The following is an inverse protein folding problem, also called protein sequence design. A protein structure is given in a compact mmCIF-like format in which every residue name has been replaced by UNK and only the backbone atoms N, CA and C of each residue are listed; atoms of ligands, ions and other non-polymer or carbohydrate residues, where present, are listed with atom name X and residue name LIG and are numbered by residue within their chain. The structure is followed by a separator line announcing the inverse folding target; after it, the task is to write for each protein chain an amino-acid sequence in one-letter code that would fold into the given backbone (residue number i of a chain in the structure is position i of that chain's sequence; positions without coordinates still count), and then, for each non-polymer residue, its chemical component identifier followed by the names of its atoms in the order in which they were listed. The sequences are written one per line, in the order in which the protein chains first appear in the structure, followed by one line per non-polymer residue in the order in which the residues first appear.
data_IF_970084109756
#
_entry.id   IF_970084109756
#
_cell.length_a   1.000
_cell.length_b   1.000
_cell.length_c   1.000
_cell.angle_alpha   90.00
_cell.angle_beta   90.00
_cell.angle_gamma   90.00
#
_symmetry.space_group_name_H-M   'P 1'
#
loop_
_entity.id
_entity.type
_entity.pdbx_description
1 polymer ?
#
# COMPACT_ATOMS: atom_id res chain seq x y z
N UNK A 1 38.74 38.26 -38.06
CA UNK A 1 40.06 37.13 -37.47
C UNK A 1 39.00 36.09 -36.76
N UNK A 2 38.26 34.98 -36.69
CA UNK A 2 37.63 34.36 -35.63
C UNK A 2 38.16 33.06 -35.46
N UNK A 3 37.58 33.16 -34.15
CA UNK A 3 38.63 32.78 -32.77
C UNK A 3 38.52 31.31 -32.66
N UNK A 4 39.27 30.91 -33.01
CA UNK A 4 39.05 28.78 -33.27
C UNK A 4 39.33 28.80 -31.31
N UNK A 5 38.14 28.15 -31.37
CA UNK A 5 37.51 27.33 -29.97
C UNK A 5 38.28 26.05 -29.94
N UNK A 6 39.80 26.14 -29.28
CA UNK A 6 40.95 24.94 -29.00
C UNK A 6 40.19 23.60 -27.75
N UNK A 7 39.15 24.61 -27.01
CA UNK A 7 39.22 23.60 -25.68
C UNK A 7 37.83 22.42 -26.12
N UNK A 8 37.13 21.93 -27.56
CA UNK A 8 36.60 21.20 -27.41
C UNK A 8 37.37 19.84 -28.34
N UNK A 9 38.19 20.23 -28.73
CA UNK A 9 39.95 19.44 -29.60
C UNK A 9 40.44 18.67 -27.96
N UNK A 10 40.32 18.68 -27.14
CA UNK A 10 40.78 17.78 -25.71
C UNK A 10 39.96 16.63 -25.37
N UNK A 11 40.94 16.21 -25.17
CA UNK A 11 40.09 14.56 -24.54
C UNK A 11 39.91 14.79 -23.62
N UNK A 12 40.18 15.84 -22.25
CA UNK A 12 39.35 15.65 -21.06
C UNK A 12 38.23 16.63 -21.11
N UNK A 13 37.35 17.47 -22.55
CA UNK A 13 36.56 17.90 -22.60
C UNK A 13 35.51 17.41 -21.78
N UNK A 14 34.25 18.04 -20.70
CA UNK A 14 33.76 17.24 -20.41
C UNK A 14 32.31 16.54 -21.13
N UNK A 15 32.39 17.64 -22.47
CA UNK A 15 31.20 18.16 -23.09
C UNK A 15 31.20 16.96 -24.48
N UNK A 16 32.39 16.32 -24.36
CA UNK A 16 32.97 15.20 -25.91
C UNK A 16 32.11 14.38 -25.67
N UNK A 17 31.77 13.64 -26.76
CA UNK A 17 30.93 12.37 -26.85
C UNK A 17 31.60 11.01 -25.72
N UNK A 18 33.27 11.15 -26.49
CA UNK A 18 33.67 10.00 -26.17
C UNK A 18 33.65 10.42 -24.44
N UNK A 19 33.81 11.05 -23.62
CA UNK A 19 33.47 11.21 -22.28
C UNK A 19 32.24 11.14 -21.46
N UNK A 20 31.18 11.64 -21.91
CA UNK A 20 29.58 11.69 -21.99
C UNK A 20 29.25 9.97 -21.93
N UNK A 21 29.72 8.76 -23.04
CA UNK A 21 29.85 7.80 -22.67
C UNK A 21 30.20 7.18 -22.35
N UNK A 22 31.58 7.67 -21.80
CA UNK A 22 32.38 6.48 -20.41
C UNK A 22 31.19 7.05 -19.03
N UNK A 23 30.86 8.50 -19.09
CA UNK A 23 30.60 8.34 -17.86
C UNK A 23 29.07 8.03 -17.48
N UNK A 24 28.54 7.65 -18.80
CA UNK A 24 27.06 6.85 -18.90
C UNK A 24 27.24 5.30 -18.58
N UNK A 25 28.31 4.76 -19.15
CA UNK A 25 28.83 3.41 -18.76
C UNK A 25 28.90 3.57 -17.78
N UNK A 26 29.48 4.18 -16.88
CA UNK A 26 30.32 3.81 -15.43
C UNK A 26 28.56 4.31 -14.12
N UNK A 27 28.37 5.21 -14.73
CA UNK A 27 26.83 5.17 -14.17
C UNK A 27 25.77 4.03 -14.54
N UNK A 28 25.65 3.32 -15.59
CA UNK A 28 25.11 2.66 -15.92
C UNK A 28 25.66 0.78 -14.87
N UNK A 29 26.73 1.35 -15.23
CA UNK A 29 27.66 0.01 -14.22
C UNK A 29 26.95 -0.09 -13.00
N UNK A 30 27.10 1.33 -12.45
CA UNK A 30 26.92 1.79 -10.51
C UNK A 30 25.40 1.16 -10.49
N UNK A 31 24.89 1.65 -11.75
CA UNK A 31 23.64 1.38 -11.14
C UNK A 31 22.73 -0.42 -11.16
N UNK A 32 23.30 -0.48 -12.01
CA UNK A 32 23.43 -2.65 -12.09
C UNK A 32 23.70 -3.07 -11.15
N UNK A 33 25.03 -2.53 -10.39
CA UNK A 33 25.59 -3.25 -9.04
C UNK A 33 24.70 -3.27 -7.78
N UNK A 34 24.27 -1.72 -7.88
CA UNK A 34 23.13 -1.36 -6.92
C UNK A 34 21.87 -2.34 -7.00
N UNK A 35 21.29 -2.50 -8.24
CA UNK A 35 20.19 -3.19 -7.82
C UNK A 35 20.84 -5.11 -7.59
N UNK A 36 21.56 -5.46 -8.25
CA UNK A 36 22.14 -6.80 -7.96
C UNK A 36 22.09 -6.94 -6.09
N UNK A 37 23.01 -5.74 -5.99
CA UNK A 37 22.73 -5.76 -4.10
C UNK A 37 21.83 -5.77 -3.52
N UNK A 38 20.68 -4.96 -3.56
CA UNK A 38 19.03 -4.63 -3.54
C UNK A 38 18.73 -6.29 -3.33
N UNK A 39 19.05 -6.41 -4.73
CA UNK A 39 17.49 -7.57 -4.94
C UNK A 39 18.15 -8.96 -4.03
N UNK A 40 19.57 -9.13 -3.87
CA UNK A 40 20.04 -10.22 -2.91
C UNK A 40 19.82 -9.70 -1.58
N UNK A 41 19.49 -8.48 -1.30
CA UNK A 41 18.94 -7.92 0.29
C UNK A 41 17.52 -8.91 0.49
N UNK A 42 16.71 -8.19 -0.60
CA UNK A 42 15.27 -8.13 -0.55
C UNK A 42 15.28 -10.10 -0.38
N UNK A 43 16.12 -10.82 -1.53
CA UNK A 43 15.63 -12.24 -0.76
C UNK A 43 16.26 -12.42 0.47
N UNK A 44 17.56 -12.06 0.84
CA UNK A 44 17.89 -12.62 2.22
C UNK A 44 16.69 -12.21 3.45
N UNK A 45 16.13 -11.07 3.21
CA UNK A 45 15.07 -10.42 4.58
C UNK A 45 13.87 -11.25 3.95
N UNK A 46 13.30 -11.95 3.02
CA UNK A 46 12.33 -12.49 3.05
C UNK A 46 12.77 -14.00 3.53
N UNK A 47 13.77 -14.25 3.02
CA UNK A 47 14.46 -15.73 3.51
C UNK A 47 14.31 -15.52 5.39
N UNK A 48 14.59 -14.87 5.81
CA UNK A 48 15.11 -14.87 7.13
C UNK A 48 13.49 -14.54 7.76
N UNK A 49 12.63 -13.73 7.50
CA UNK A 49 11.08 -13.34 7.73
C UNK A 49 10.80 -14.68 7.81
N UNK A 50 10.68 -15.41 6.63
CA UNK A 50 10.03 -17.16 6.21
C UNK A 50 10.29 -18.09 7.39
N UNK A 51 11.85 -17.78 8.12
CA UNK A 51 12.34 -18.96 8.80
C UNK A 51 11.72 -19.00 9.96
N UNK A 52 12.00 -17.28 10.52
CA UNK A 52 11.14 -16.48 11.73
C UNK A 52 9.76 -17.08 11.97
N UNK A 53 9.06 -17.05 11.04
CA UNK A 53 7.46 -17.81 10.70
C UNK A 53 7.46 -19.88 10.90
N UNK A 54 8.54 -19.84 10.32
CA UNK A 54 8.52 -21.52 10.24
C UNK A 54 8.75 -22.10 11.81
N UNK A 55 10.09 -20.98 12.49
CA UNK A 55 10.31 -21.23 13.91
C UNK A 55 9.28 -21.03 14.68
N UNK A 56 8.40 -19.98 14.67
CA UNK A 56 7.30 -19.92 15.31
C UNK A 56 5.93 -20.78 15.23
N UNK A 57 5.93 -21.21 13.68
CA UNK A 57 5.23 -22.45 13.32
C UNK A 57 5.17 -23.87 14.20
N UNK A 58 6.82 -24.04 14.61
CA UNK A 58 7.22 -25.16 15.45
C UNK A 58 7.39 -26.10 14.59
N UNK A 59 7.45 -26.02 12.66
CA UNK A 59 7.55 -26.78 11.96
C UNK A 59 9.22 -26.92 11.68
N UNK A 60 10.56 -26.18 11.91
CA UNK A 60 11.90 -26.08 12.04
C UNK A 60 12.16 -27.42 12.35
N UNK A 61 11.96 -27.95 13.18
CA UNK A 61 13.09 -29.23 13.24
C UNK A 61 12.57 -30.64 13.05
N UNK A 62 12.24 -30.81 12.10
CA UNK A 62 11.96 -32.01 10.77
C UNK A 62 13.16 -31.92 9.93
N UNK A 63 14.15 -32.73 10.02
CA UNK A 63 15.04 -32.83 9.09
C UNK A 63 14.82 -33.32 7.75
N UNK A 64 15.06 -32.96 6.41
CA UNK A 64 15.03 -33.48 5.27
C UNK A 64 15.01 -34.87 5.68
N UNK A 65 13.95 -35.50 5.61
CA UNK A 65 13.92 -37.25 5.54
C UNK A 65 12.51 -37.68 5.16
N UNK A 66 12.53 -37.51 3.97
CA UNK A 66 11.47 -38.93 3.54
C UNK A 66 10.40 -39.48 4.07
N UNK A 67 9.28 -38.75 4.32
CA UNK A 67 7.85 -39.46 4.45
C UNK A 67 6.89 -38.97 4.07
N UNK A 68 6.02 -38.98 2.69
CA UNK A 68 4.93 -38.47 1.94
C UNK A 68 3.43 -39.11 2.96
N UNK A 69 4.17 -39.84 4.03
CA UNK A 69 2.84 -40.43 4.97
C UNK A 69 2.85 -39.55 6.47
N UNK A 70 3.31 -38.99 6.76
CA UNK A 70 3.29 -38.01 8.10
C UNK A 70 1.98 -36.69 7.56
N UNK A 71 2.09 -36.05 6.76
CA UNK A 71 1.57 -34.92 5.89
C UNK A 71 -0.07 -35.39 6.20
N UNK A 72 -0.24 -36.61 5.55
CA UNK A 72 -1.85 -37.15 5.81
C UNK A 72 -2.52 -37.37 6.89
N UNK A 73 -1.63 -37.75 8.21
CA UNK A 73 -2.16 -38.05 9.69
C UNK A 73 -2.60 -36.59 9.88
N UNK A 74 -1.74 -35.20 9.85
CA UNK A 74 -1.81 -34.40 10.14
C UNK A 74 -2.71 -33.59 9.38
N UNK A 75 -3.25 -34.10 8.40
CA UNK A 75 -4.57 -33.46 7.34
C UNK A 75 -5.80 -34.16 7.81
N UNK A 76 -5.60 -35.07 8.64
CA UNK A 76 -6.91 -35.79 9.33
C UNK A 76 -7.41 -35.55 10.38
N UNK A 77 -6.36 -34.97 11.34
CA UNK A 77 -6.40 -34.63 12.65
C UNK A 77 -7.09 -33.02 12.69
N UNK A 78 -6.69 -32.41 11.49
CA UNK A 78 -7.35 -30.70 10.99
C UNK A 78 -8.64 -30.98 10.45
N UNK A 79 -9.47 -32.27 10.34
CA UNK A 79 -10.27 -32.51 10.05
C UNK A 79 -11.80 -32.87 10.81
N UNK A 80 -11.21 -33.65 11.71
CA UNK A 80 -11.78 -33.69 13.36
C UNK A 80 -11.97 -32.44 13.71
N UNK A 81 -11.70 -31.16 13.83
CA UNK A 81 -12.27 -29.93 14.62
C UNK A 81 -13.24 -29.25 13.88
N UNK A 82 -13.33 -29.50 12.62
CA UNK A 82 -14.35 -28.43 11.77
C UNK A 82 -15.33 -29.15 11.48
N UNK A 83 -16.72 -29.24 11.92
CA UNK A 83 -17.70 -29.17 11.91
C UNK A 83 -18.76 -27.67 11.42
N UNK A 84 -18.81 -26.70 11.18
CA UNK A 84 -19.89 -25.73 11.02
C UNK A 84 -21.19 -26.74 10.28
N UNK A 85 -22.50 -26.16 10.69
CA UNK A 85 -23.51 -26.78 11.01
C UNK A 85 -24.45 -27.17 9.44
N UNK A 86 -23.62 -27.74 8.49
CA UNK A 86 -23.81 -27.74 6.94
C UNK A 86 -22.69 -28.51 5.86
N UNK A 87 -21.86 -28.78 6.74
CA UNK A 87 -20.42 -29.36 5.99
C UNK A 87 -19.14 -28.13 4.93
N UNK A 88 -19.96 -27.09 5.23
CA UNK A 88 -19.21 -26.10 4.75
C UNK A 88 -17.85 -25.72 5.69
N UNK A 89 -16.66 -25.74 5.28
CA UNK A 89 -15.58 -24.95 6.21
C UNK A 89 -15.43 -23.66 5.93
N UNK A 90 -15.36 -22.79 7.63
CA UNK A 90 -15.21 -21.57 7.13
C UNK A 90 -14.18 -20.83 7.77
N UNK A 91 -13.53 -21.01 6.68
CA UNK A 91 -12.21 -20.77 7.12
C UNK A 91 -11.37 -19.32 7.91
N UNK A 92 -12.83 -18.44 7.36
CA UNK A 92 -12.80 -16.75 8.14
C UNK A 92 -13.70 -16.49 9.46
N UNK A 93 -13.83 -17.87 10.08
CA UNK A 93 -15.25 -18.06 11.27
C UNK A 93 -14.15 -17.25 12.20
N UNK A 94 -12.46 -17.34 12.88
CA UNK A 94 -11.76 -16.99 13.54
C UNK A 94 -11.01 -15.70 13.02
N UNK A 95 -11.14 -15.20 12.10
CA UNK A 95 -11.05 -14.11 11.04
C UNK A 95 -12.29 -13.05 11.42
N UNK A 96 -13.81 -13.38 11.06
CA UNK A 96 -14.91 -12.96 11.63
C UNK A 96 -14.98 -12.57 12.91
N UNK A 97 -14.58 -13.88 14.04
CA UNK A 97 -14.64 -13.77 15.48
C UNK A 97 -13.73 -12.59 15.99
N UNK A 98 -12.57 -12.47 15.53
CA UNK A 98 -11.41 -11.41 16.08
C UNK A 98 -11.83 -10.19 15.45
N UNK A 99 -12.20 -10.20 14.20
CA UNK A 99 -12.62 -8.73 13.85
C UNK A 99 -13.84 -8.43 14.39
N UNK A 100 -15.02 -9.08 14.69
CA UNK A 100 -15.75 -8.86 15.64
C UNK A 100 -15.68 -8.38 17.01
N UNK A 101 -14.59 -9.12 17.64
CA UNK A 101 -14.03 -8.40 18.83
C UNK A 101 -13.36 -7.83 19.01
N UNK A 102 -12.94 -7.10 17.66
CA UNK A 102 -11.64 -5.69 17.72
C UNK A 102 -12.61 -4.73 17.08
N UNK A 103 -13.77 -4.62 16.76
CA UNK A 103 -14.83 -4.04 16.20
C UNK A 103 -15.35 -3.52 17.20
N UNK A 104 -15.51 -4.35 18.34
CA UNK A 104 -15.91 -4.02 19.74
C UNK A 104 -15.20 -3.53 20.77
N UNK A 105 -13.98 -3.46 20.65
CA UNK A 105 -12.76 -2.96 20.89
C UNK A 105 -12.33 -1.58 20.56
N UNK A 106 -12.65 -1.43 19.02
CA UNK A 106 -12.24 -0.34 18.58
C UNK A 106 -13.44 1.35 18.92
N UNK A 107 -14.39 0.72 19.10
CA UNK A 107 -15.65 1.66 19.48
C UNK A 107 -15.14 3.11 20.86
N UNK A 108 -14.02 2.97 21.58
CA UNK A 108 -13.45 3.64 22.42
C UNK A 108 -12.01 4.15 21.94
N UNK A 109 -11.78 5.30 21.13
CA UNK A 109 -11.38 6.57 20.97
C UNK A 109 -9.70 6.20 20.44
N UNK A 110 -9.03 6.87 19.93
CA UNK A 110 -8.27 7.94 19.80
C UNK A 110 -8.00 8.38 18.64
N UNK A 111 -7.36 9.62 18.12
CA UNK A 111 -6.80 10.34 16.97
C UNK A 111 -5.17 10.37 17.63
N UNK A 112 -4.23 10.60 16.49
CA UNK A 112 -3.00 10.57 16.59
C UNK A 112 -2.23 11.18 17.53
N UNK A 113 -1.80 10.72 18.63
CA UNK A 113 -0.52 10.92 19.30
C UNK A 113 0.59 10.36 18.45
N UNK A 114 1.60 11.90 18.63
CA UNK A 114 2.90 11.37 18.57
C UNK A 114 3.27 10.75 19.45
N UNK A 115 4.06 9.57 19.17
CA UNK A 115 4.92 9.04 19.99
C UNK A 115 6.45 8.88 20.03
N UNK A 116 6.50 9.23 21.22
CA UNK A 116 8.15 9.39 21.17
C UNK A 116 8.64 7.76 21.12
N UNK A 117 9.79 7.70 19.76
CA UNK A 117 10.77 6.84 20.07
C UNK A 117 10.23 5.22 20.00
N UNK A 118 9.84 4.85 18.71
CA UNK A 118 9.77 3.75 17.84
C UNK A 118 10.52 4.17 16.93
N UNK A 119 11.20 3.12 16.09
CA UNK A 119 11.38 2.84 14.72
C UNK A 119 9.79 3.33 13.85
N UNK A 120 10.15 4.38 13.59
CA UNK A 120 8.08 4.21 12.80
C UNK A 120 8.09 3.15 11.81
N UNK A 121 6.89 3.09 11.87
CA UNK A 121 6.03 1.68 10.85
C UNK A 121 6.40 2.25 9.46
N UNK A 122 5.72 3.54 9.28
CA UNK A 122 5.73 3.87 7.89
C UNK A 122 6.77 5.41 7.87
N UNK A 123 7.83 4.82 6.47
CA UNK A 123 8.80 6.03 6.37
C UNK A 123 7.85 7.43 6.76
N UNK A 124 8.89 8.56 7.22
CA UNK A 124 7.99 9.36 7.40
C UNK A 124 8.22 10.58 6.27
N UNK A 125 7.38 11.63 6.24
CA UNK A 125 6.61 12.37 5.09
C UNK A 125 7.94 12.81 4.34
N UNK A 126 9.14 13.23 4.63
CA UNK A 126 10.29 13.27 4.28
C UNK A 126 11.35 12.01 3.94
N UNK A 127 11.26 10.79 4.55
CA UNK A 127 10.76 10.00 3.52
C UNK A 127 10.87 9.48 2.64
N UNK A 128 9.35 10.01 2.45
CA UNK A 128 8.38 9.57 1.41
C UNK A 128 8.83 10.22 -0.19
N UNK A 129 10.04 11.09 0.06
CA UNK A 129 10.39 11.89 -1.06
C UNK A 129 11.52 11.18 -1.08
N UNK A 130 11.68 11.14 -2.30
CA UNK A 130 13.30 10.12 -3.16
C UNK A 130 13.98 11.57 -3.00
N UNK A 131 15.46 10.79 -2.87
CA UNK A 131 16.79 12.00 -2.71
C UNK A 131 17.11 12.83 -3.68
N UNK A 132 16.77 12.14 -5.15
CA UNK A 132 17.11 13.29 -6.39
C UNK A 132 15.42 14.32 -6.50
N UNK A 133 14.56 14.33 -6.18
CA UNK A 133 13.87 15.23 -6.29
C UNK A 133 13.75 16.36 -4.98
N UNK A 134 14.72 16.39 -4.38
CA UNK A 134 15.28 17.71 -3.13
C UNK A 134 15.77 18.59 -4.42
N UNK A 135 16.63 18.68 -5.95
CA UNK A 135 17.49 19.09 -6.49
C UNK A 135 16.51 20.16 -7.43
N UNK A 136 15.20 19.71 -7.32
CA UNK A 136 14.58 20.83 -8.06
C UNK A 136 13.55 21.69 -7.43
N UNK A 137 13.64 21.81 -6.21
CA UNK A 137 13.09 22.84 -6.00
C UNK A 137 13.46 24.37 -5.48
N UNK A 138 14.48 24.38 -6.20
CA UNK A 138 15.73 25.76 -7.15
C UNK A 138 14.98 26.32 -8.51
N UNK A 139 14.07 25.35 -9.40
CA UNK A 139 13.70 25.82 -10.40
C UNK A 139 12.31 25.68 -10.91
N UNK A 140 11.27 26.69 -10.62
CA UNK A 140 10.11 26.77 -11.21
C UNK A 140 9.48 25.59 -10.73
N UNK A 141 9.01 25.13 -9.71
CA UNK A 141 8.14 23.75 -9.48
C UNK A 141 6.96 23.85 -10.04
N UNK A 142 6.38 25.36 -10.05
CA UNK A 142 5.00 25.64 -10.60
C UNK A 142 4.39 25.36 -11.73
N UNK A 143 5.58 25.45 -13.01
CA UNK A 143 5.11 25.39 -14.82
C UNK A 143 5.33 23.81 -14.83
N UNK A 144 5.98 23.22 -14.45
CA UNK A 144 6.34 22.20 -14.83
C UNK A 144 5.54 20.91 -14.27
N UNK A 145 5.01 21.34 -13.33
CA UNK A 145 3.65 20.45 -12.42
C UNK A 145 2.15 20.69 -13.23
N UNK A 146 1.71 21.95 -13.61
CA UNK A 146 0.85 22.11 -14.94
C UNK A 146 1.21 21.80 -16.24
N UNK A 147 2.19 21.34 -16.94
CA UNK A 147 2.24 20.71 -18.31
C UNK A 147 2.32 19.29 -17.72
N UNK A 148 2.56 18.79 -16.74
CA UNK A 148 2.46 17.11 -16.36
C UNK A 148 1.13 17.04 -15.91
N UNK A 149 0.32 17.86 -14.98
CA UNK A 149 -1.12 17.50 -14.91
C UNK A 149 -1.57 18.04 -16.70
N UNK A 150 -1.72 19.02 -17.52
CA UNK A 150 -2.11 18.72 -18.38
C UNK A 150 -1.68 17.71 -19.73
N UNK A 151 -1.24 17.12 -19.79
CA UNK A 151 -0.59 15.65 -20.18
C UNK A 151 -1.58 14.30 -19.63
N UNK A 152 -1.50 14.43 -18.50
CA UNK A 152 -2.75 13.48 -17.39
C UNK A 152 -3.97 13.80 -18.10
N UNK A 153 -4.40 14.90 -17.62
CA UNK A 153 -5.72 15.46 -18.45
C UNK A 153 -6.21 15.14 -19.68
N UNK A 154 -4.99 15.22 -20.84
CA UNK A 154 -5.53 14.59 -22.05
C UNK A 154 -5.54 13.37 -22.33
N UNK A 155 -4.43 12.57 -21.46
CA UNK A 155 -4.57 11.13 -21.44
C UNK A 155 -5.93 10.58 -20.89
N UNK A 156 -6.01 11.00 -19.60
CA UNK A 156 -8.04 10.48 -19.42
C UNK A 156 -8.86 10.92 -20.06
N UNK A 157 -8.62 12.04 -20.98
CA UNK A 157 -9.41 12.07 -21.97
C UNK A 157 -9.69 11.24 -23.10
N UNK A 158 -8.62 11.43 -23.20
CA UNK A 158 -8.95 10.15 -24.51
C UNK A 158 -9.06 8.77 -24.04
N UNK A 159 -8.85 8.31 -22.48
CA UNK A 159 -9.63 7.24 -21.69
C UNK A 159 -10.90 7.11 -22.26
N UNK A 160 -11.50 8.32 -21.79
CA UNK A 160 -12.82 8.46 -21.32
C UNK A 160 -13.68 8.44 -22.97
N UNK A 161 -13.05 8.83 -24.04
CA UNK A 161 -13.49 9.05 -25.23
C UNK A 161 -13.43 7.26 -25.44
N UNK A 162 -12.52 6.89 -25.56
CA UNK A 162 -12.49 5.01 -25.85
C UNK A 162 -13.36 4.06 -25.06
N UNK A 163 -14.15 4.94 -24.01
CA UNK A 163 -14.51 4.02 -23.22
C UNK A 163 -15.85 3.55 -23.15
N UNK A 164 -16.25 2.28 -23.44
CA UNK A 164 -17.50 1.80 -23.94
C UNK A 164 -18.58 2.57 -22.98
N UNK A 165 -18.60 2.20 -21.49
CA UNK A 165 -18.98 2.66 -20.35
C UNK A 165 -19.36 4.25 -20.69
N UNK A 166 -18.53 5.43 -21.05
CA UNK A 166 -18.56 7.03 -21.36
C UNK A 166 -19.37 6.63 -22.14
N UNK A 167 -19.41 5.40 -23.71
CA UNK A 167 -20.37 6.26 -24.74
C UNK A 167 -21.66 5.78 -24.91
N UNK A 168 -22.00 4.82 -23.73
CA UNK A 168 -23.36 4.17 -22.98
C UNK A 168 -23.83 5.70 -22.54
N UNK A 169 -23.46 6.22 -21.13
CA UNK A 169 -24.05 7.35 -20.37
C UNK A 169 -24.21 8.74 -21.50
N UNK A 170 -23.29 8.69 -22.50
CA UNK A 170 -23.60 9.70 -23.73
C UNK A 170 -24.71 9.47 -24.48
N UNK A 171 -25.45 8.66 -24.86
CA UNK A 171 -26.43 8.04 -25.64
C UNK A 171 -27.71 7.96 -24.85
N UNK A 172 -27.27 7.27 -23.11
CA UNK A 172 -28.31 7.74 -22.47
C UNK A 172 -28.85 9.46 -22.18
N UNK A 173 -27.68 10.28 -22.22
CA UNK A 173 -27.81 11.69 -21.71
C UNK A 173 -28.62 12.42 -23.35
N UNK A 174 -28.34 11.70 -24.35
CA UNK A 174 -28.63 12.51 -25.74
C UNK A 174 -30.10 11.89 -25.91
N UNK A 175 -30.18 10.95 -25.45
CA UNK A 175 -31.80 10.63 -25.41
C UNK A 175 -32.41 10.66 -24.38
N UNK A 176 -32.48 10.97 -23.46
CA UNK A 176 -33.23 11.72 -22.53
C UNK A 176 -33.44 13.72 -22.91
N UNK A 177 -32.56 14.15 -23.47
CA UNK A 177 -33.09 15.29 -24.34
C UNK A 177 -33.64 15.86 -25.42
N UNK A 178 -33.56 14.42 -26.38
CA UNK A 178 -34.23 14.59 -27.60
C UNK A 178 -35.88 14.11 -27.40
N UNK A 179 -36.55 13.69 -26.32
CA UNK A 179 -37.55 13.46 -25.56
C UNK A 179 -38.20 14.49 -25.04
N UNK A 180 -38.13 15.66 -24.93
CA UNK A 180 -37.93 17.44 -24.59
C UNK A 180 -38.72 18.04 -25.48
N UNK A 181 -38.33 18.02 -27.02
CA UNK A 181 -38.34 18.80 -28.50
C UNK A 181 -38.96 18.16 -29.45
N UNK A 182 -39.78 16.88 -29.18
CA UNK A 182 -40.51 16.75 -30.69
C UNK A 182 -41.49 16.57 -30.59
N UNK A 183 -42.48 17.44 -29.84
CA UNK A 183 -44.13 17.57 -30.29
C UNK A 183 -44.80 18.71 -31.29
N UNK A 184 -44.52 17.74 -32.61
CA UNK A 184 -45.42 18.83 -33.49
C UNK A 184 -45.57 17.65 -34.84
N UNK A 185 -45.67 16.68 -34.83
CA UNK A 185 -46.90 16.11 -35.93
C UNK A 185 -46.87 14.57 -35.54
N UNK A 186 -48.30 14.14 -35.39
CA UNK A 186 -48.91 13.01 -34.78
C UNK A 186 -48.74 11.98 -36.07
N UNK A 187 -48.21 10.67 -35.65
CA UNK A 187 -48.31 9.05 -35.93
C UNK A 187 -49.39 9.16 -35.05
N UNK A 188 -50.46 8.11 -35.67
CA UNK A 188 -51.47 7.27 -35.04
C UNK A 188 -51.02 5.81 -33.93
N UNK A 189 -51.62 5.92 -33.18
CA UNK A 189 -51.36 4.79 -31.92
C UNK A 189 -50.31 3.46 -32.51
N UNK A 190 -49.83 2.78 -32.36
CA UNK A 190 -49.37 1.33 -32.51
C UNK A 190 -50.45 0.73 -31.21
N UNK A 191 -50.64 -0.15 -31.16
CA UNK A 191 -51.49 -0.53 -29.79
C UNK A 191 -50.47 -1.04 -28.95
N UNK A 192 -50.64 -1.43 -27.55
CA UNK A 192 -50.19 -1.33 -26.45
C UNK A 192 -49.21 -3.05 -26.24
N UNK A 193 -48.29 -2.98 -26.02
CA UNK A 193 -47.30 -3.95 -25.68
C UNK A 193 -47.72 -4.34 -24.63
N UNK A 194 -48.11 -5.50 -23.65
CA UNK A 194 -48.13 -5.97 -22.64
C UNK A 194 -46.40 -6.66 -22.39
N UNK A 195 -45.87 -6.10 -21.80
CA UNK A 195 -44.54 -7.36 -22.20
C UNK A 195 -43.06 -6.60 -20.76
N UNK A 196 -43.49 -5.74 -19.64
CA UNK A 196 -42.48 -6.04 -18.64
C UNK A 196 -43.09 -6.91 -17.66
N UNK A 197 -42.55 -7.60 -17.22
CA UNK A 197 -42.47 -8.53 -15.63
C UNK A 197 -42.79 -7.71 -14.51
N UNK A 198 -43.78 -8.20 -13.89
CA UNK A 198 -44.58 -6.87 -12.80
C UNK A 198 -43.03 -7.05 -11.84
N UNK A 199 -42.27 -8.18 -11.63
CA UNK A 199 -41.15 -8.55 -10.67
C UNK A 199 -40.09 -7.43 -11.10
N UNK A 200 -39.65 -6.67 -12.46
CA UNK A 200 -39.00 -6.23 -12.41
C UNK A 200 -39.23 -4.53 -11.88
N UNK A 201 -40.56 -4.51 -12.15
CA UNK A 201 -40.83 -2.77 -11.24
C UNK A 201 -40.60 -3.21 -9.61
N UNK A 202 -40.86 -4.68 -9.33
CA UNK A 202 -41.19 -4.36 -7.64
C UNK A 202 -39.40 -4.88 -7.21
N UNK A 203 -38.40 -5.08 -8.30
CA UNK A 203 -37.13 -4.74 -7.85
C UNK A 203 -36.29 -4.18 -7.47
N UNK A 204 -36.76 -3.08 -8.70
CA UNK A 204 -36.43 -1.48 -8.55
C UNK A 204 -36.83 -0.81 -7.80
N UNK A 205 -38.22 -0.58 -7.26
CA UNK A 205 -38.61 0.27 -6.17
C UNK A 205 -37.80 -0.76 -4.82
N UNK A 206 -38.12 -1.92 -4.59
CA UNK A 206 -36.96 -2.50 -3.27
C UNK A 206 -35.81 -2.01 -3.32
N UNK A 207 -34.86 -1.98 -4.57
CA UNK A 207 -33.95 -1.41 -4.54
C UNK A 207 -33.46 0.45 -4.33
N UNK A 208 -34.07 0.57 -4.66
CA UNK A 208 -34.40 2.57 -4.45
C UNK A 208 -34.60 2.54 -2.85
N UNK A 209 -35.18 2.10 -2.17
CA UNK A 209 -35.82 2.03 -0.60
C UNK A 209 -34.34 1.54 -0.16
N UNK A 210 -33.67 0.72 -0.85
CA UNK A 210 -32.28 -0.17 0.47
C UNK A 210 -31.32 1.01 0.29
N UNK A 211 -30.81 2.02 -0.89
CA UNK A 211 -29.90 3.02 -1.18
C UNK A 211 -30.40 4.27 -0.47
N UNK A 212 -31.80 4.50 0.00
CA UNK A 212 -32.28 5.53 0.70
C UNK A 212 -31.89 5.18 1.92
N UNK A 213 -31.91 4.51 2.20
CA UNK A 213 -31.80 3.64 3.82
C UNK A 213 -30.30 3.84 4.30
N UNK A 214 -29.16 3.44 3.35
CA UNK A 214 -27.60 3.37 3.20
C UNK A 214 -27.42 4.65 3.49
N UNK A 215 -27.83 5.98 2.48
CA UNK A 215 -27.97 7.09 2.68
C UNK A 215 -27.95 7.84 3.93
N UNK A 216 -29.07 7.12 4.59
CA UNK A 216 -29.84 7.57 5.76
C UNK A 216 -28.22 7.58 6.59
N UNK A 217 -27.60 5.93 6.43
CA UNK A 217 -27.21 5.57 7.77
C UNK A 217 -25.51 6.48 7.63
N UNK A 218 -25.13 6.54 6.58
CA UNK A 218 -23.94 7.22 5.82
C UNK A 218 -24.08 8.73 6.57
N UNK A 219 -25.19 9.32 6.51
CA UNK A 219 -25.62 10.73 7.39
C UNK A 219 -25.83 10.73 8.68
N UNK A 220 -26.07 9.81 9.04
CA UNK A 220 -26.15 9.31 10.77
C UNK A 220 -24.75 9.73 11.24
N UNK A 221 -24.14 8.62 10.70
CA UNK A 221 -22.49 8.34 10.82
C UNK A 221 -21.88 9.50 10.83
N UNK A 222 -22.38 10.42 9.93
CA UNK A 222 -21.32 11.66 9.94
C UNK A 222 -21.32 12.47 10.72
N UNK A 223 -22.47 12.55 11.85
CA UNK A 223 -23.08 13.44 12.52
C UNK A 223 -22.52 13.00 13.91
N UNK A 224 -22.34 11.99 14.33
CA UNK A 224 -22.15 11.39 15.46
C UNK A 224 -20.66 10.98 15.91
N UNK A 225 -19.49 11.97 15.51
CA UNK A 225 -18.01 12.14 16.25
C UNK A 225 -18.19 12.75 16.91
N UNK A 226 -18.39 12.33 18.35
CA UNK A 226 -18.41 13.45 19.92
C UNK A 226 -17.61 12.96 20.25
N UNK A 227 -16.76 12.98 21.16
CA UNK A 227 -16.14 11.58 22.07
C UNK A 227 -16.00 11.73 23.40
N UNK A 228 -15.84 11.13 24.56
CA UNK A 228 -14.51 10.94 25.64
C UNK A 228 -14.46 9.54 25.32
N UNK A 229 -12.97 9.03 25.37
CA UNK A 229 -11.69 8.84 26.71
C UNK A 229 -12.16 8.30 27.64
N UNK A 230 -11.45 6.71 27.78
CA UNK A 230 -11.28 6.68 29.33
C UNK A 230 -9.99 5.54 29.32
N UNK A 231 -9.68 5.44 30.05
CA UNK A 231 -8.71 4.47 31.22
C UNK A 231 -7.18 4.63 30.65
N UNK A 232 -6.00 5.21 31.13
CA UNK A 232 -6.02 5.64 32.89
C UNK A 232 -4.77 4.75 32.87
N UNK A 233 -3.61 4.87 33.25
CA UNK A 233 -2.39 4.13 33.87
C UNK A 233 -1.27 4.53 33.22
N UNK A 234 -0.36 5.72 33.77
CA UNK A 234 0.21 5.71 35.22
C UNK A 234 1.43 5.64 35.37
N UNK A 235 2.32 6.39 35.16
CA UNK A 235 4.14 6.65 34.75
C UNK A 235 4.47 6.62 36.41
N UNK A 236 5.18 5.45 36.64
CA UNK A 236 6.00 5.33 37.54
C UNK A 236 7.17 4.22 37.53
N UNK A 237 8.61 4.71 37.37
CA UNK A 237 9.43 3.60 38.32
C UNK A 237 9.47 2.52 37.23
N UNK A 238 11.10 3.05 36.23
CA UNK A 238 11.72 1.76 35.21
C UNK A 238 12.48 0.63 36.57
N UNK A 239 11.69 -0.80 37.15
CA UNK A 239 12.07 -1.47 37.65
C UNK A 239 12.19 -2.87 37.11
N UNK A 240 11.57 -3.06 36.06
CA UNK A 240 11.51 -4.31 35.68
C UNK A 240 12.08 -4.91 34.09
N UNK A 241 12.97 -4.09 33.58
CA UNK A 241 13.83 -4.15 32.68
C UNK A 241 15.10 -4.86 32.42
N UNK A 242 15.92 -5.01 33.67
CA UNK A 242 16.88 -5.45 33.90
C UNK A 242 16.87 -6.46 34.76
N UNK A 243 16.08 -6.99 35.32
CA UNK A 243 15.93 -8.14 36.42
C UNK A 243 16.80 -10.18 36.07
N UNK A 244 16.42 -10.11 34.88
CA UNK A 244 17.33 -11.26 34.66
C UNK A 244 18.49 -11.03 33.57
N UNK A 245 18.82 -10.13 32.92
CA UNK A 245 20.07 -9.99 32.80
C UNK A 245 21.06 -9.10 33.00
N UNK A 246 21.15 -8.78 34.23
CA UNK A 246 21.93 -7.63 34.45
C UNK A 246 23.59 -7.80 34.19
N UNK A 247 23.62 -8.91 34.47
CA UNK A 247 25.80 -9.51 33.78
C UNK A 247 25.67 -9.12 32.47
N UNK A 248 25.03 -9.63 31.42
CA UNK A 248 25.27 -9.75 29.80
C UNK A 248 25.22 -8.19 29.75
N UNK A 249 23.91 -7.24 30.11
CA UNK A 249 23.55 -5.99 29.58
C UNK A 249 24.82 -5.41 30.41
N UNK A 250 25.31 -5.39 31.45
CA UNK A 250 26.43 -4.43 31.90
C UNK A 250 27.63 -5.13 30.76
N UNK A 251 27.98 -6.57 30.80
CA UNK A 251 29.01 -6.98 30.05
C UNK A 251 29.01 -6.54 28.71
N UNK A 252 27.65 -6.44 28.15
CA UNK A 252 28.04 -5.75 26.55
C UNK A 252 28.47 -4.20 26.30
N UNK A 253 27.79 -3.10 27.22
CA UNK A 253 28.07 -2.19 27.76
C UNK A 253 29.54 -1.91 28.03
N UNK A 254 30.34 -2.62 28.71
CA UNK A 254 31.83 -2.66 28.82
C UNK A 254 32.65 -2.92 27.21
N UNK A 255 32.10 -3.91 26.91
CA UNK A 255 32.70 -4.44 25.32
C UNK A 255 32.90 -3.44 24.34
N UNK A 256 31.93 -2.44 24.26
CA UNK A 256 31.90 -1.16 23.08
C UNK A 256 32.55 -0.29 23.44
N UNK A 257 33.34 0.14 24.63
CA UNK A 257 34.12 0.80 25.20
C UNK A 257 35.81 0.29 24.98
N UNK A 258 36.03 -1.02 25.46
CA UNK A 258 36.85 -1.67 25.18
C UNK A 258 37.46 -1.45 23.35
N UNK A 259 36.60 -1.92 22.50
CA UNK A 259 36.75 -1.64 21.43
C UNK A 259 37.30 -0.36 20.45
N UNK A 260 36.66 0.44 21.18
CA UNK A 260 36.87 1.87 20.41
C UNK A 260 38.23 2.28 20.56
N UNK A 261 39.34 1.56 21.57
CA UNK A 261 40.17 2.39 22.03
C UNK A 261 41.34 1.87 21.62
N UNK A 262 40.93 0.38 20.92
CA UNK A 262 41.96 -0.64 20.44
C UNK A 262 42.24 -0.14 19.14
N UNK A 263 41.04 0.81 18.27
CA UNK A 263 40.54 1.07 17.19
C UNK A 263 41.88 2.41 17.02
N UNK A 264 42.46 3.07 17.70
CA UNK A 264 43.34 4.22 17.78
C UNK A 264 44.81 3.84 18.38
N UNK A 265 45.08 2.91 18.55
CA UNK A 265 46.67 2.58 18.94
C UNK A 265 47.13 1.85 17.97
N UNK A 266 46.64 1.29 16.80
CA UNK A 266 47.55 0.79 15.91
C UNK A 266 47.79 1.28 14.75
N UNK A 267 48.03 2.37 14.33
CA UNK A 267 48.76 2.64 13.46
C UNK A 267 49.79 3.73 13.80
N UNK A 268 51.27 3.27 13.89
CA UNK A 268 52.30 3.48 13.82
C UNK A 268 53.61 2.40 13.22
#
# INVERSE_FOLDING_TARGET
MGKLNIAHHKSYHPYRRDNIERVRRDEEEAREKEAREEGRMMLADSEARIDLLRERAGVASLPKKKGRDGDMKLLERAKESLPTSGGHINFFEDLEQNAIITAVRSTKKAGPMETDKGIPLAPDAKDLRPWYSERNRDRDDAEVDEAAEERRKRDTARKSIHDPLTSITHQLASKSSSSSSSSRHRPRPPAGSPGQPPEVSARITRELSERERALALIRRKKQGSETPSTVHGGITESEYGDMYNRREVEEAHRGRWESNFRRYQGRH
#
